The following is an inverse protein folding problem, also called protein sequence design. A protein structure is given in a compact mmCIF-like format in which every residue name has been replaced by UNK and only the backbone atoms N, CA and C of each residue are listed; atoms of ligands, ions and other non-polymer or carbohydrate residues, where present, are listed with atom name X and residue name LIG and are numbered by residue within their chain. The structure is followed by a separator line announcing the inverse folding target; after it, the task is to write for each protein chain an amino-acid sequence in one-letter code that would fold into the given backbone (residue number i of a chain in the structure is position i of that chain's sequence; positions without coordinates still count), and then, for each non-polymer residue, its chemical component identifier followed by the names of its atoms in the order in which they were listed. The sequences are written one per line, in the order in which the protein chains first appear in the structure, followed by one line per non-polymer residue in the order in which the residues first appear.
data_IF_524394106106
#
_entry.id   IF_524394106106
#
_cell.length_a   1.000
_cell.length_b   1.000
_cell.length_c   1.000
_cell.angle_alpha   90.00
_cell.angle_beta   90.00
_cell.angle_gamma   90.00
#
_symmetry.space_group_name_H-M   'P 1'
#
loop_
_entity.id
_entity.type
_entity.pdbx_description
1 polymer ?
#
# COMPACT_ATOMS: atom_id res chain seq x y z
N UNK A 1 -2.14 2.45 18.39
CA UNK A 1 -1.76 2.57 16.96
C UNK A 1 -2.66 3.50 16.44
N UNK A 2 -3.05 4.72 17.48
CA UNK A 2 -3.76 6.23 17.06
C UNK A 2 -3.15 6.81 15.93
N UNK A 3 -1.68 6.47 15.35
CA UNK A 3 -1.29 7.66 14.85
C UNK A 3 -0.44 7.32 13.66
N UNK A 4 -0.37 6.16 12.91
CA UNK A 4 0.16 5.93 11.68
C UNK A 4 -0.43 7.16 10.40
N UNK A 5 -1.68 7.26 10.32
CA UNK A 5 -2.55 8.02 9.46
C UNK A 5 -1.69 9.95 9.88
N UNK A 6 -1.97 10.34 10.88
CA UNK A 6 -1.37 11.81 10.98
C UNK A 6 -0.23 11.25 10.91
N UNK A 7 0.52 10.70 11.58
CA UNK A 7 2.07 10.70 11.63
C UNK A 7 2.46 10.62 9.98
N UNK A 8 1.63 9.73 8.82
CA UNK A 8 2.24 10.16 7.58
C UNK A 8 2.05 10.77 7.15
N UNK A 9 0.76 11.57 6.86
CA UNK A 9 0.34 13.11 6.40
C UNK A 9 1.56 14.32 7.31
N UNK A 10 1.75 14.17 8.88
CA UNK A 10 2.66 15.42 8.68
C UNK A 10 3.79 15.00 8.26
N UNK A 11 4.38 13.96 7.96
CA UNK A 11 5.52 13.39 7.26
C UNK A 11 5.34 14.55 6.18
N UNK A 12 4.37 13.78 5.14
CA UNK A 12 4.06 14.20 3.55
C UNK A 12 4.29 15.80 3.54
N UNK A 13 3.32 16.17 4.68
CA UNK A 13 3.30 17.55 5.06
C UNK A 13 4.48 18.43 5.06
N UNK A 14 6.01 17.70 5.99
CA UNK A 14 6.53 18.38 6.16
C UNK A 14 7.62 18.50 4.93
N UNK A 15 7.71 17.58 4.03
CA UNK A 15 8.84 17.40 2.73
C UNK A 15 8.28 17.70 1.74
N UNK A 16 6.85 18.07 1.71
CA UNK A 16 6.68 19.20 0.49
C UNK A 16 6.74 20.09 1.15
N UNK A 17 6.61 20.90 2.36
CA UNK A 17 6.24 22.20 3.12
C UNK A 17 8.21 22.72 2.28
N UNK A 18 8.88 21.69 3.15
CA UNK A 18 10.62 22.58 3.54
C UNK A 18 11.00 22.68 1.56
N UNK A 19 10.47 21.47 0.89
CA UNK A 19 10.92 21.66 -0.81
C UNK A 19 10.45 21.99 -2.06
N UNK A 20 9.34 21.96 -1.86
CA UNK A 20 8.35 21.75 -3.04
C UNK A 20 8.23 20.73 -3.85
N UNK A 21 9.20 19.56 -3.11
CA UNK A 21 8.82 18.15 -3.99
C UNK A 21 7.56 17.47 -4.71
N UNK A 22 8.17 16.78 -5.63
CA UNK A 22 6.68 15.63 -5.87
C UNK A 22 6.95 14.76 -5.33
N UNK A 23 6.01 13.91 -4.97
CA UNK A 23 6.32 12.50 -4.03
C UNK A 23 5.70 11.79 -4.96
N UNK A 24 5.94 10.77 -5.30
CA UNK A 24 5.66 8.83 -5.56
C UNK A 24 5.68 8.11 -4.63
N UNK A 25 4.79 8.21 -3.78
CA UNK A 25 3.82 7.22 -2.54
C UNK A 25 4.20 5.63 -3.14
N UNK A 26 4.40 5.23 -2.54
CA UNK A 26 4.51 3.60 -2.45
C UNK A 26 4.51 3.43 -0.98
N UNK A 27 3.13 1.79 -1.07
CA UNK A 27 2.46 1.54 -0.02
C UNK A 27 2.32 0.53 -0.59
N UNK A 28 2.88 -0.59 0.73
CA UNK A 28 2.60 -2.34 0.81
C UNK A 28 1.92 -2.50 2.19
N UNK A 29 1.04 -3.37 1.54
CA UNK A 29 0.20 -4.23 2.28
C UNK A 29 -0.72 -3.56 3.46
N UNK A 30 -1.31 -3.18 4.83
CA UNK A 30 -1.45 -2.17 5.45
C UNK A 30 -1.45 -1.05 5.19
N UNK A 31 -0.13 -0.45 4.54
CA UNK A 31 0.09 0.56 3.90
C UNK A 31 -0.91 1.25 2.87
N UNK A 32 -1.21 0.49 2.17
CA UNK A 32 -2.60 0.57 0.41
C UNK A 32 -3.34 1.28 1.91
N UNK A 33 -4.24 1.37 2.98
CA UNK A 33 -5.39 2.50 3.54
C UNK A 33 -4.31 3.47 4.03
N UNK A 34 -3.30 3.12 5.16
CA UNK A 34 -2.67 3.95 5.51
C UNK A 34 -2.82 5.66 4.79
N UNK A 35 -1.45 4.94 4.14
CA UNK A 35 -1.27 5.94 3.13
C UNK A 35 -2.32 6.87 1.80
N UNK A 36 -3.84 6.17 1.64
CA UNK A 36 -4.52 6.55 1.07
C UNK A 36 -5.48 7.69 2.00
N UNK A 37 -5.18 7.56 3.12
CA UNK A 37 -6.04 8.49 4.41
C UNK A 37 -4.63 9.40 4.84
N UNK A 38 -3.79 9.30 4.45
CA UNK A 38 -2.84 10.34 4.94
C UNK A 38 -3.02 11.15 3.87
N UNK A 39 -2.89 10.63 2.08
CA UNK A 39 -2.45 11.60 0.88
C UNK A 39 -3.69 13.10 1.07
N UNK A 40 -4.58 12.95 1.66
CA UNK A 40 -5.58 14.01 1.13
C UNK A 40 -5.36 15.22 1.42
N UNK A 41 -5.38 16.26 0.52
CA UNK A 41 -4.97 17.43 0.82
C UNK A 41 -3.73 18.03 0.34
N UNK A 42 -2.38 16.79 0.37
CA UNK A 42 -1.41 17.29 -0.44
C UNK A 42 -1.04 16.44 -1.75
N UNK A 43 -2.16 15.92 -2.55
CA UNK A 43 -2.11 15.69 -3.59
C UNK A 43 -1.18 17.07 -4.45
N UNK A 44 -0.82 16.67 -5.84
CA UNK A 44 -0.41 17.77 -6.53
C UNK A 44 -1.32 18.83 -6.59
N UNK A 45 -2.45 18.17 -7.39
CA UNK A 45 -3.91 18.94 -8.05
C UNK A 45 -4.37 19.55 -6.42
N UNK A 46 -4.81 19.57 -5.34
CA UNK A 46 -5.24 19.68 -4.31
C UNK A 46 -3.65 21.11 -3.68
N UNK A 47 -3.07 20.79 -3.88
CA UNK A 47 -1.89 21.64 -3.78
C UNK A 47 -2.00 23.03 -4.92
N UNK A 48 -1.36 22.82 -5.77
CA UNK A 48 -1.82 23.57 -7.15
C UNK A 48 -3.11 24.62 -6.63
N UNK A 49 -4.28 24.20 -6.33
CA UNK A 49 -5.38 24.50 -6.27
C UNK A 49 -5.67 25.81 -4.87
N UNK A 50 -4.58 25.49 -4.49
CA UNK A 50 -4.62 26.25 -3.21
C UNK A 50 -3.19 26.62 -3.15
N UNK A 51 -2.81 27.28 -4.70
CA UNK A 51 -0.97 28.05 -4.94
C UNK A 51 0.00 27.67 -3.66
N UNK A 52 -0.12 26.18 -3.57
CA UNK A 52 1.20 25.55 -2.74
C UNK A 52 2.43 24.70 -4.04
N UNK A 53 3.72 24.95 -3.63
CA UNK A 53 4.19 23.88 -4.57
C UNK A 53 4.17 22.56 -4.46
N UNK A 54 4.51 21.72 -4.99
CA UNK A 54 4.93 20.17 -5.03
C UNK A 54 3.66 19.56 -4.44
N UNK A 55 3.51 18.10 -4.73
CA UNK A 55 2.76 17.26 -3.93
C UNK A 55 2.72 15.75 -4.50
N UNK A 56 1.99 15.07 -3.58
CA UNK A 56 2.23 13.14 -4.48
C UNK A 56 0.99 13.51 -6.05
N UNK A 57 2.30 13.14 -6.93
CA UNK A 57 1.60 12.40 -7.77
C UNK A 57 1.29 11.39 -8.15
N UNK A 58 1.94 10.37 -7.51
CA UNK A 58 1.40 8.82 -7.92
C UNK A 58 1.20 8.22 -6.87
N UNK A 59 0.42 7.16 -6.49
CA UNK A 59 0.50 6.13 -5.72
C UNK A 59 0.42 4.74 -6.30
N UNK A 60 1.83 3.73 -5.97
CA UNK A 60 2.24 2.50 -6.49
C UNK A 60 1.73 1.50 -5.12
N UNK A 61 0.41 0.91 -5.13
CA UNK A 61 0.36 0.29 -4.44
C UNK A 61 0.61 -1.63 -4.55
N UNK A 62 1.46 -1.76 -3.92
CA UNK A 62 2.37 -3.04 -4.02
C UNK A 62 1.74 -3.94 -2.82
N UNK A 63 1.13 -4.85 -3.36
CA UNK A 63 0.22 -6.12 -2.32
C UNK A 63 -0.64 -5.04 -1.30
N UNK A 64 -1.20 -4.26 -1.70
CA UNK A 64 -1.38 -3.05 -0.34
C UNK A 64 -3.37 -3.03 -0.35
N UNK A 65 -3.68 -3.40 0.65
CA UNK A 65 -4.89 -3.58 1.18
C UNK A 65 -6.02 -2.04 0.90
N UNK A 66 -6.93 -1.95 0.10
CA UNK A 66 -7.47 -1.38 -0.16
C UNK A 66 -8.69 -1.08 0.24
N UNK A 67 -9.28 -0.93 1.51
CA UNK A 67 -10.93 -0.98 2.45
C UNK A 67 -11.68 -0.03 2.23
N UNK A 68 -12.87 0.20 1.61
CA UNK A 68 -13.84 1.11 2.26
C UNK A 68 -14.32 0.65 3.20
N UNK A 69 -14.18 1.25 4.03
CA UNK A 69 -14.92 1.00 5.45
C UNK A 69 -14.37 -0.47 6.13
N UNK A 70 -14.27 -0.46 7.00
CA UNK A 70 -13.54 -1.90 7.70
C UNK A 70 -14.93 -2.81 7.80
N UNK A 71 -15.16 -3.65 6.76
CA UNK A 71 -15.30 -5.45 6.80
C UNK A 71 -14.25 -6.29 6.68
N UNK A 72 -13.57 -6.03 8.51
CA UNK A 72 -12.69 -7.07 8.68
C UNK A 72 -12.92 -8.56 8.24
N UNK A 73 -14.55 -8.70 8.39
CA UNK A 73 -14.61 -10.01 8.04
C UNK A 73 -14.46 -10.46 6.81
N UNK A 74 -13.75 -9.60 5.95
CA UNK A 74 -13.13 -10.04 4.41
C UNK A 74 -12.13 -10.35 4.78
N UNK A 75 -11.11 -9.57 5.33
CA UNK A 75 -9.91 -10.14 5.61
C UNK A 75 -9.43 -11.33 6.88
N UNK A 76 -10.73 -11.99 6.70
CA UNK A 76 -10.49 -13.60 7.65
C UNK A 76 -9.79 -14.38 7.32
N UNK A 77 -9.53 -15.12 6.18
CA UNK A 77 -8.89 -15.98 5.57
C UNK A 77 -7.42 -15.64 5.65
N UNK A 78 -6.48 -14.75 6.27
CA UNK A 78 -5.46 -13.93 6.05
C UNK A 78 -5.22 -14.29 7.89
N UNK A 79 -6.42 -13.52 8.55
CA UNK A 79 -6.10 -13.51 9.87
C UNK A 79 -6.86 -13.98 11.06
N UNK A 80 -6.33 -14.24 11.95
CA UNK A 80 -6.70 -15.15 13.05
C UNK A 80 -7.15 -13.93 14.38
N UNK A 81 -7.99 -13.60 14.63
CA UNK A 81 -8.32 -13.12 15.89
C UNK A 81 -8.05 -14.13 17.67
N UNK A 82 -6.80 -13.13 18.17
CA UNK A 82 -6.90 -13.78 19.71
C UNK A 82 -7.34 -12.70 20.34
N UNK A 83 -8.23 -12.82 20.95
CA UNK A 83 -9.08 -11.25 21.78
C UNK A 83 -9.30 -10.29 20.95
N UNK A 84 -9.05 -9.18 21.15
CA UNK A 84 -9.06 -7.53 20.65
C UNK A 84 -7.97 -7.44 19.42
N UNK A 85 -6.67 -8.69 19.20
CA UNK A 85 -5.83 -8.81 18.13
C UNK A 85 -6.11 -9.20 17.10
N UNK A 86 -5.48 -9.46 16.19
CA UNK A 86 -5.28 -10.19 14.72
C UNK A 86 -3.91 -10.45 14.51
N UNK A 87 -3.90 -11.56 14.59
CA UNK A 87 -2.64 -12.51 13.74
C UNK A 87 -2.60 -13.01 12.67
N UNK A 88 -1.95 -12.59 11.62
CA UNK A 88 -1.52 -13.91 10.23
C UNK A 88 -1.33 -14.99 11.02
N UNK A 89 -2.38 -15.72 9.83
CA UNK A 89 -2.46 -17.29 9.94
C UNK A 89 -1.07 -17.26 9.12
N UNK A 90 -0.47 -18.60 9.44
CA UNK A 90 0.93 -19.53 9.16
C UNK A 90 1.85 -18.35 8.10
N UNK A 91 2.19 -17.58 8.93
CA UNK A 91 3.18 -16.59 7.92
C UNK A 91 4.08 -16.77 7.16
N UNK A 92 4.40 -18.32 7.60
CA UNK A 92 5.45 -18.92 6.35
C UNK A 92 4.87 -19.25 5.26
N UNK A 93 3.61 -19.43 5.23
CA UNK A 93 2.81 -20.08 3.90
C UNK A 93 2.27 -18.93 3.41
N UNK A 94 1.73 -17.95 4.33
CA UNK A 94 1.16 -16.49 3.73
C UNK A 94 1.57 -15.46 3.61
N UNK A 95 3.29 -14.92 4.11
CA UNK A 95 3.89 -14.15 4.20
C UNK A 95 5.14 -14.21 2.88
N UNK A 96 5.45 -15.49 3.28
CA UNK A 96 7.33 -15.77 3.25
C UNK A 96 7.16 -17.32 2.47
N UNK A 97 6.46 -17.48 1.46
CA UNK A 97 5.96 -18.38 1.00
C UNK A 97 6.79 -18.75 -0.21
N UNK A 98 7.46 -17.58 -0.51
CA UNK A 98 8.25 -17.57 -1.71
C UNK A 98 9.70 -16.87 -1.10
N UNK A 99 10.23 -17.12 -0.16
CA UNK A 99 11.41 -16.64 0.46
C UNK A 99 12.07 -18.07 1.12
N UNK A 100 13.45 -17.96 0.94
CA UNK A 100 14.23 -18.94 1.93
C UNK A 100 14.22 -18.75 3.14
N UNK A 101 13.90 -20.07 3.82
CA UNK A 101 14.01 -20.07 5.48
C UNK A 101 14.66 -19.34 6.31
N UNK A 102 16.02 -19.22 6.08
CA UNK A 102 16.90 -18.02 6.77
C UNK A 102 16.63 -17.03 6.62
N UNK A 103 15.93 -15.86 5.66
CA UNK A 103 14.53 -14.94 5.86
C UNK A 103 13.45 -14.72 6.99
N UNK A 104 12.85 -16.25 6.86
CA UNK A 104 11.80 -16.19 7.17
C UNK A 104 11.55 -15.94 8.70
N UNK A 105 12.52 -15.56 9.35
CA UNK A 105 12.18 -15.09 10.99
C UNK A 105 11.77 -13.63 11.09
N UNK A 106 10.48 -13.41 11.47
CA UNK A 106 10.43 -12.54 12.27
C UNK A 106 9.25 -12.78 13.27
N UNK A 107 9.27 -11.95 14.49
CA UNK A 107 8.46 -11.87 15.81
C UNK A 107 7.24 -10.84 14.76
N UNK A 108 6.06 -11.74 14.76
CA UNK A 108 4.74 -10.25 14.30
C UNK A 108 4.08 -10.52 15.75
N UNK A 109 4.48 -8.92 16.03
CA UNK A 109 3.40 -8.47 16.84
C UNK A 109 3.04 -6.95 16.69
N UNK A 110 1.37 -7.04 16.06
CA UNK A 110 0.33 -6.17 16.16
C UNK A 110 -0.45 -6.00 14.60
N UNK A 111 -1.86 -5.57 14.88
CA UNK A 111 -2.35 -5.53 13.90
C UNK A 111 -2.44 -3.47 13.26
N UNK A 112 -3.29 -3.23 12.65
CA UNK A 112 -3.43 -1.23 12.56
C UNK A 112 -5.33 -1.38 12.69
N UNK A 113 -5.14 -0.31 12.99
CA UNK A 113 -6.61 -0.01 12.78
C UNK A 113 -6.62 1.08 11.35
N UNK A 114 -7.97 1.04 10.73
CA UNK A 114 -8.69 1.36 9.64
C UNK A 114 -9.27 2.74 9.06
N UNK A 115 -9.17 3.47 8.36
CA UNK A 115 -10.00 4.37 8.04
C UNK A 115 -10.21 5.13 6.09
N UNK A 116 -11.20 6.22 6.14
CA UNK A 116 -11.76 6.21 4.73
C UNK A 116 -10.86 6.25 3.52
N UNK A 117 -10.95 6.07 2.55
CA UNK A 117 -10.23 6.18 1.09
C UNK A 117 -10.03 6.87 0.15
N UNK A 118 -9.05 7.00 -0.98
CA UNK A 118 -9.09 8.57 -1.48
C UNK A 118 -8.22 7.93 -3.08
N UNK A 119 -8.07 6.75 -3.38
CA UNK A 119 -7.30 6.39 -4.70
C UNK A 119 -7.81 6.91 -6.14
N UNK A 120 -9.06 6.80 -5.89
CA UNK A 120 -9.87 7.46 -7.51
C UNK A 120 -9.50 9.03 -7.66
N UNK A 121 -8.36 9.57 -7.01
CA UNK A 121 -8.05 10.63 -7.15
C UNK A 121 -6.92 11.54 -7.38
N UNK A 122 -5.81 10.20 -7.23
CA UNK A 122 -4.38 9.98 -7.90
C UNK A 122 -3.97 8.98 -9.05
N UNK A 123 -3.38 9.39 -10.04
CA UNK A 123 -2.43 8.22 -10.70
C UNK A 123 -2.20 7.25 -9.45
N UNK A 124 -2.45 6.26 -9.81
CA UNK A 124 -1.79 4.88 -9.03
C UNK A 124 -1.47 3.31 -9.82
N UNK A 125 -0.68 2.94 -9.63
CA UNK A 125 -0.03 1.48 -9.96
C UNK A 125 -0.36 0.87 -8.96
N UNK A 126 -1.35 -0.53 -9.58
CA UNK A 126 -1.57 -1.61 -8.63
C UNK A 126 -0.69 -2.85 -9.17
N UNK A 127 0.51 -3.60 -8.36
CA UNK A 127 0.57 -4.50 -8.90
C UNK A 127 -0.15 -6.01 -7.97
N UNK A 128 -0.51 -7.02 -8.78
CA UNK A 128 -1.67 -7.76 -8.99
C UNK A 128 -0.32 -9.23 -8.31
N UNK A 129 -0.51 -10.31 -7.80
CA UNK A 129 0.28 -11.27 -7.47
C UNK A 129 -0.22 -12.56 -7.39
N UNK A 130 0.05 -13.25 -8.22
CA UNK A 130 -0.62 -14.65 -8.25
C UNK A 130 -0.28 -15.88 -7.46
N UNK A 131 1.30 -15.30 -6.64
CA UNK A 131 2.00 -16.44 -6.21
C UNK A 131 1.55 -16.39 -4.37
N UNK A 132 0.63 -15.55 -4.31
CA UNK A 132 -0.06 -14.65 -2.62
C UNK A 132 -0.77 -15.61 -2.31
N UNK A 133 -0.47 -16.67 -1.38
CA UNK A 133 -1.91 -17.23 -0.89
C UNK A 133 -2.64 -16.25 1.05
N UNK A 134 -2.05 -15.06 0.69
CA UNK A 134 -2.87 -14.03 1.62
C UNK A 134 -4.26 -13.51 1.13
N UNK A 135 -4.07 -13.06 -0.05
CA UNK A 135 -5.66 -12.08 -1.01
C UNK A 135 -5.74 -13.02 -2.17
N UNK A 136 -6.97 -13.40 -1.74
CA UNK A 136 -7.70 -13.87 -3.83
C UNK A 136 -7.32 -12.85 -4.55
N UNK A 137 -7.35 -13.33 -5.75
CA UNK A 137 -6.71 -12.74 -6.69
C UNK A 137 -7.83 -11.44 -7.50
N UNK A 138 -8.94 -12.23 -6.95
CA UNK A 138 -10.13 -11.18 -7.61
C UNK A 138 -10.36 -10.50 -6.73
N UNK A 139 -10.27 -9.98 -5.29
CA UNK A 139 -10.12 -9.22 -4.20
C UNK A 139 -9.08 -8.24 -4.78
N UNK A 140 -7.98 -8.48 -5.45
CA UNK A 140 -6.71 -7.87 -5.49
C UNK A 140 -7.17 -7.24 -6.73
N UNK A 141 -7.99 -7.82 -7.69
CA UNK A 141 -8.67 -6.99 -8.94
C UNK A 141 -9.54 -6.00 -8.49
N UNK A 142 -10.27 -6.15 -7.92
CA UNK A 142 -11.54 -5.41 -7.22
C UNK A 142 -10.90 -4.04 -6.80
N UNK A 143 -10.16 -4.20 -5.70
CA UNK A 143 -9.02 -3.43 -5.80
C UNK A 143 -8.16 -2.20 -6.37
N UNK A 144 -8.08 -2.80 -7.45
CA UNK A 144 -7.43 -1.95 -8.18
C UNK A 144 -8.20 -1.51 -9.64
N UNK A 145 -9.30 -1.79 -9.66
CA UNK A 145 -10.53 -1.34 -10.27
C UNK A 145 -11.14 -0.42 -9.33
N UNK A 146 -11.42 -0.66 -8.18
CA UNK A 146 -12.15 0.70 -7.19
C UNK A 146 -10.63 1.87 -7.19
N UNK A 147 -9.85 1.42 -7.47
CA UNK A 147 -9.04 2.35 -7.10
C UNK A 147 -8.39 3.38 -8.66
N UNK A 148 -9.14 2.79 -9.85
CA UNK A 148 -8.79 3.15 -10.75
C UNK A 148 -7.36 3.07 -11.20
N UNK A 149 -6.88 2.07 -10.91
CA UNK A 149 -5.49 1.90 -10.89
C UNK A 149 -5.08 1.09 -12.24
N UNK A 150 -4.07 1.47 -13.05
CA UNK A 150 -3.15 1.23 -13.75
C UNK A 150 -2.66 -0.13 -13.30
N UNK A 151 -3.12 -1.55 -14.09
CA UNK A 151 -2.96 -3.20 -13.50
C UNK A 151 -1.70 -3.15 -13.87
N UNK A 152 -1.03 -4.13 -13.03
CA UNK A 152 0.31 -4.87 -13.50
C UNK A 152 0.12 -6.45 -12.85
N UNK A 153 0.85 -7.58 -13.01
CA UNK A 153 0.94 -8.52 -12.98
C UNK A 153 2.23 -9.50 -12.19
N UNK A 154 2.62 -9.63 -11.39
CA UNK A 154 3.68 -10.69 -11.30
C UNK A 154 2.93 -12.29 -10.60
N UNK A 155 3.77 -13.19 -9.84
CA UNK A 155 4.18 -14.47 -9.96
C UNK A 155 4.33 -14.21 -8.35
N UNK A 156 5.36 -13.52 -7.57
CA UNK A 156 5.28 -13.56 -6.27
C UNK A 156 4.45 -13.46 -5.21
N UNK A 157 5.37 -13.71 -3.60
CA UNK A 157 4.44 -14.18 -3.04
C UNK A 157 4.49 -12.45 -1.71
N UNK A 158 4.06 -12.46 -0.64
CA UNK A 158 3.66 -11.38 -0.27
C UNK A 158 4.70 -10.51 -0.40
N UNK A 159 5.89 -11.14 0.42
CA UNK A 159 6.82 -9.50 0.11
C UNK A 159 7.47 -10.13 -1.12
N UNK A 160 7.08 -9.58 -2.64
CA UNK A 160 7.18 -9.43 -3.44
C UNK A 160 9.13 -8.46 -3.41
N UNK A 161 9.21 -7.41 -2.48
CA UNK A 161 10.17 -6.14 -2.44
C UNK A 161 11.52 -7.08 -1.88
N UNK A 162 11.24 -8.10 -1.66
CA UNK A 162 12.51 -9.14 -1.33
C UNK A 162 12.73 -10.45 -1.84
N UNK A 163 11.69 -10.70 -2.72
CA UNK A 163 11.55 -12.33 -3.87
C UNK A 163 11.65 -11.88 -5.25
N UNK A 164 11.39 -10.59 -5.52
CA UNK A 164 11.53 -10.29 -6.93
C UNK A 164 11.83 -8.51 -7.03
N UNK A 165 12.45 -8.22 -5.87
CA UNK A 165 12.99 -6.80 -5.71
C UNK A 165 12.90 -5.93 -7.19
N UNK A 166 13.69 -6.40 -8.39
CA UNK A 166 13.83 -5.86 -9.85
C UNK A 166 12.15 -5.37 -10.14
N UNK A 167 11.53 -6.13 -9.89
CA UNK A 167 10.04 -5.55 -10.18
C UNK A 167 9.72 -4.04 -9.61
N UNK A 168 9.43 -4.41 -8.23
CA UNK A 168 9.79 -3.10 -7.75
C UNK A 168 10.18 -1.80 -7.90
N UNK A 169 11.16 -1.77 -8.32
CA UNK A 169 12.39 -1.48 -8.68
C UNK A 169 11.96 -0.46 -10.22
N UNK A 170 11.38 -1.33 -11.27
CA UNK A 170 11.30 -1.02 -12.39
C UNK A 170 9.94 -0.23 -12.32
N UNK A 171 8.71 -0.93 -11.72
CA UNK A 171 7.93 -0.37 -11.44
C UNK A 171 7.70 1.64 -10.95
N UNK A 172 8.86 1.42 -9.81
CA UNK A 172 9.16 2.78 -9.14
C UNK A 172 9.63 3.90 -10.51
N UNK A 173 10.37 3.24 -11.10
CA UNK A 173 10.95 3.96 -12.65
C UNK A 173 10.03 4.92 -13.53
N UNK A 174 9.19 3.22 -14.02
CA UNK A 174 8.06 3.23 -14.78
C UNK A 174 7.20 4.87 -14.37
N UNK A 175 7.02 4.96 -13.06
CA UNK A 175 5.72 5.47 -11.94
C UNK A 175 6.63 6.98 -12.29
N UNK A 176 7.90 7.16 -12.39
CA UNK A 176 8.85 8.86 -11.90
C UNK A 176 8.86 8.75 -13.56
N UNK A 177 9.03 8.08 -14.53
CA UNK A 177 8.93 8.27 -15.52
C UNK A 177 7.73 9.04 -16.55
N UNK A 178 6.73 8.34 -16.13
CA UNK A 178 5.18 8.68 -16.81
C UNK A 178 4.94 9.77 -16.25
N UNK A 179 5.27 10.67 -15.34
CA UNK A 179 4.84 11.82 -14.68
C UNK A 179 6.24 12.98 -14.50
N UNK A 180 7.12 12.61 -15.59
CA UNK A 180 8.54 13.51 -15.88
C UNK A 180 7.79 14.34 -17.10
#
# INVERSE_FOLDING_TARGET
MRRCVPTLHALLHKVLANRGNTIVLVVHSAGGFIGANAVPGLTLADRKSAGLPGGVINIIAIMATLVREAKLDQCSPFFESRGERLFVKDPEKTLVNDLSQDIAKPEWDRPPKYGPFLFDRVSSIYLIYKGNNATLVELQMTWAELAKSEIRECDAGHLVMLSQSRIVVDLIKDAVESVA
#
